data_IF_084736683365
#
_entry.id   IF_084736683365
#
_cell.length_a   1.000
_cell.length_b   1.000
_cell.length_c   1.000
_cell.angle_alpha   90.00
_cell.angle_beta   90.00
_cell.angle_gamma   90.00
#
_symmetry.space_group_name_H-M   'P 1'
#
loop_
_entity.id
_entity.type
_entity.pdbx_description
1 polymer ?
#
# COMPACT_ATOMS: atom_id res chain seq x y z
N UNK A 1 -17.30 25.80 -77.18
CA UNK A 1 -16.56 26.62 -76.44
C UNK A 1 -17.56 26.97 -74.90
N UNK A 2 -18.89 27.22 -74.97
CA UNK A 2 -19.63 27.41 -73.92
C UNK A 2 -19.67 27.04 -73.02
N UNK A 3 -19.75 26.13 -72.94
CA UNK A 3 -19.70 24.74 -71.57
C UNK A 3 -18.37 24.93 -70.72
N UNK A 4 -17.37 24.88 -71.39
CA UNK A 4 -15.89 25.16 -70.51
C UNK A 4 -16.02 26.71 -69.60
N UNK A 5 -16.59 27.61 -70.20
CA UNK A 5 -16.54 28.67 -69.72
C UNK A 5 -17.77 28.86 -68.64
N UNK A 6 -18.72 27.79 -68.32
CA UNK A 6 -19.53 27.52 -67.31
C UNK A 6 -18.95 26.67 -66.34
N UNK A 7 -18.43 25.66 -66.20
CA UNK A 7 -17.63 24.89 -65.47
C UNK A 7 -16.88 25.83 -64.74
N UNK A 8 -15.89 26.67 -65.66
CA UNK A 8 -14.33 27.61 -64.91
C UNK A 8 -15.19 28.67 -63.58
N UNK A 9 -16.51 29.11 -63.67
CA UNK A 9 -16.60 29.87 -62.80
C UNK A 9 -17.84 29.06 -61.46
N UNK A 10 -18.42 27.85 -62.11
CA UNK A 10 -18.58 26.76 -60.63
C UNK A 10 -17.52 26.86 -59.79
N UNK A 11 -16.20 26.58 -60.38
CA UNK A 11 -15.30 26.20 -59.09
C UNK A 11 -14.70 27.35 -58.57
N UNK A 12 -14.96 28.77 -59.32
CA UNK A 12 -14.33 29.58 -58.51
C UNK A 12 -15.11 30.30 -57.18
N UNK A 13 -16.92 29.41 -56.98
CA UNK A 13 -17.54 29.73 -55.99
C UNK A 13 -17.17 28.49 -54.93
N UNK A 14 -16.73 27.63 -54.92
CA UNK A 14 -16.61 26.81 -53.80
C UNK A 14 -15.39 26.65 -53.38
N UNK A 15 -14.63 28.17 -52.78
CA UNK A 15 -13.45 28.33 -52.65
C UNK A 15 -13.63 29.34 -51.14
N UNK A 16 -14.79 29.30 -50.76
CA UNK A 16 -15.00 30.34 -49.50
C UNK A 16 -15.86 29.33 -48.05
N UNK A 17 -15.73 28.27 -48.41
CA UNK A 17 -16.20 27.50 -47.47
C UNK A 17 -15.69 26.56 -46.29
N UNK A 18 -14.56 26.42 -46.37
CA UNK A 18 -13.83 25.45 -45.47
C UNK A 18 -13.23 26.54 -44.05
N UNK A 19 -14.45 26.95 -43.41
CA UNK A 19 -13.95 27.47 -42.23
C UNK A 19 -14.00 25.64 -41.58
N UNK A 20 -13.17 25.18 -41.20
CA UNK A 20 -12.12 24.25 -39.90
C UNK A 20 -12.58 24.63 -38.93
N UNK A 21 -13.97 24.81 -38.00
CA UNK A 21 -13.60 25.12 -36.68
C UNK A 21 -12.83 23.65 -36.04
N UNK A 22 -11.27 24.51 -35.57
CA UNK A 22 -10.57 23.58 -35.08
C UNK A 22 -11.27 24.20 -33.57
N UNK A 23 -12.29 23.11 -32.73
CA UNK A 23 -12.72 23.28 -31.89
C UNK A 23 -11.24 23.19 -30.81
N UNK A 24 -11.03 23.99 -30.28
CA UNK A 24 -9.88 24.37 -28.96
C UNK A 24 -11.04 23.33 -28.43
N UNK A 25 -10.98 22.57 -27.84
CA UNK A 25 -10.86 21.27 -26.63
C UNK A 25 -10.08 21.46 -26.12
N UNK A 26 -9.68 22.78 -25.43
CA UNK A 26 -8.65 23.48 -24.40
C UNK A 26 -8.97 22.30 -23.38
N UNK A 27 -8.24 21.26 -23.56
CA UNK A 27 -8.51 19.94 -22.21
C UNK A 27 -7.87 21.17 -21.16
N UNK A 28 -8.89 21.57 -20.43
CA UNK A 28 -9.01 22.21 -19.17
C UNK A 28 -7.81 21.04 -18.67
N UNK A 29 -6.53 21.08 -18.52
CA UNK A 29 -5.62 20.53 -17.79
C UNK A 29 -6.13 20.56 -15.69
N UNK A 30 -7.24 19.40 -15.94
CA UNK A 30 -7.79 20.02 -14.46
C UNK A 30 -6.86 20.04 -13.46
N UNK A 31 -6.46 21.39 -13.25
CA UNK A 31 -5.75 21.64 -11.62
C UNK A 31 -6.46 21.14 -10.48
N UNK A 32 -6.19 20.39 -9.69
CA UNK A 32 -7.45 19.92 -8.51
C UNK A 32 -5.71 19.71 -7.50
N UNK A 33 -6.14 19.38 -6.51
CA UNK A 33 -5.44 19.03 -5.12
C UNK A 33 -5.69 17.39 -5.16
N UNK A 34 -4.32 16.51 -5.23
CA UNK A 34 -4.56 15.37 -5.16
C UNK A 34 -4.09 15.30 -3.55
N UNK A 35 -4.70 15.05 -2.65
CA UNK A 35 -5.05 15.01 -1.12
C UNK A 35 -4.61 13.30 -0.91
N UNK A 36 -3.26 13.27 -0.49
CA UNK A 36 -2.73 11.38 -0.17
C UNK A 36 -3.10 11.66 1.54
N UNK A 37 -3.42 10.37 2.07
CA UNK A 37 -4.18 9.69 3.34
C UNK A 37 -3.20 8.82 3.93
N UNK A 38 -2.91 8.68 4.73
CA UNK A 38 -2.32 7.32 5.66
C UNK A 38 -1.91 7.20 6.54
N UNK A 39 -1.44 6.16 7.29
CA UNK A 39 -0.80 6.63 8.71
C UNK A 39 0.59 5.61 8.46
N UNK A 40 1.66 6.75 9.00
CA UNK A 40 2.87 5.11 9.48
C UNK A 40 3.18 4.85 10.64
N UNK A 41 2.71 3.29 10.38
CA UNK A 41 2.27 1.82 11.19
C UNK A 41 3.47 1.30 11.40
N UNK A 42 3.88 1.24 12.77
CA UNK A 42 4.69 -0.20 12.90
C UNK A 42 4.66 -1.37 12.81
N UNK A 43 4.83 -2.22 11.80
CA UNK A 43 4.46 -3.40 11.80
C UNK A 43 4.19 -4.55 13.63
N UNK A 44 3.34 -5.08 13.12
CA UNK A 44 3.84 -6.46 14.67
C UNK A 44 4.99 -7.45 14.77
N UNK A 45 5.45 -7.37 16.08
CA UNK A 45 6.25 -7.99 16.09
C UNK A 45 6.79 -9.72 15.42
N UNK A 46 7.55 -10.02 14.39
CA UNK A 46 7.69 -10.74 14.03
C UNK A 46 8.33 -11.95 14.62
N UNK A 47 7.32 -13.24 14.77
CA UNK A 47 8.46 -14.65 15.71
C UNK A 47 8.19 -15.84 15.19
N UNK A 48 9.45 -16.44 15.17
CA UNK A 48 10.05 -17.18 14.84
C UNK A 48 10.38 -18.39 15.68
N UNK A 49 9.85 -19.52 15.82
CA UNK A 49 9.31 -20.71 16.73
C UNK A 49 10.26 -21.57 15.99
N UNK A 50 11.68 -22.13 17.21
CA UNK A 50 12.58 -23.16 17.40
C UNK A 50 11.97 -24.30 18.60
N UNK A 51 12.58 -24.94 18.49
CA UNK A 51 11.97 -26.43 19.59
C UNK A 51 11.87 -26.14 20.80
N UNK A 52 12.52 -25.03 21.61
CA UNK A 52 12.87 -24.88 22.59
C UNK A 52 12.71 -23.33 22.97
N UNK A 53 13.10 -22.60 22.11
CA UNK A 53 13.18 -21.02 22.11
C UNK A 53 12.05 -20.40 20.95
N UNK A 54 11.53 -18.84 21.32
CA UNK A 54 10.61 -18.12 20.38
C UNK A 54 12.10 -16.62 20.36
N UNK A 55 11.87 -16.92 18.96
CA UNK A 55 13.07 -15.26 18.52
C UNK A 55 11.60 -14.68 18.33
N UNK A 56 11.07 -13.64 19.18
CA UNK A 56 10.84 -12.04 18.47
C UNK A 56 11.56 -10.89 17.98
N UNK A 57 11.26 -10.69 16.97
CA UNK A 57 11.95 -9.62 16.30
C UNK A 57 10.71 -8.55 16.13
N UNK A 58 11.20 -6.85 16.46
CA UNK A 58 10.06 -6.22 16.50
C UNK A 58 10.89 -4.93 15.90
N UNK A 59 9.98 -4.18 14.83
CA UNK A 59 11.11 -2.89 14.42
C UNK A 59 10.19 -1.87 14.81
N UNK A 60 11.32 -0.80 15.48
CA UNK A 60 10.77 0.13 16.29
C UNK A 60 11.53 1.55 15.86
N UNK A 61 11.09 2.45 15.12
CA UNK A 61 12.09 3.80 14.39
C UNK A 61 12.83 3.61 13.57
N UNK A 62 12.78 2.43 12.92
CA UNK A 62 13.80 1.99 11.71
C UNK A 62 14.63 0.86 12.62
N UNK A 63 14.71 0.47 13.76
CA UNK A 63 15.42 -0.70 14.44
C UNK A 63 15.26 -2.08 14.62
N UNK A 64 15.76 -2.91 14.76
CA UNK A 64 15.08 -4.04 14.36
C UNK A 64 15.70 -4.60 16.18
N UNK A 65 14.85 -4.97 17.16
CA UNK A 65 15.42 -5.28 18.30
C UNK A 65 14.97 -7.09 18.41
N UNK A 66 16.05 -8.11 18.82
CA UNK A 66 15.34 -9.29 19.10
C UNK A 66 15.10 -9.92 20.55
N UNK A 67 14.18 -10.32 20.43
CA UNK A 67 14.50 -11.07 22.16
C UNK A 67 14.12 -12.45 22.08
N UNK A 68 14.96 -13.57 22.82
CA UNK A 68 14.40 -14.70 22.79
C UNK A 68 13.64 -14.92 23.93
N UNK A 69 12.31 -15.70 23.58
CA UNK A 69 11.26 -16.03 24.92
C UNK A 69 11.46 -17.67 24.89
N UNK A 70 11.49 -18.34 26.40
CA UNK A 70 11.76 -19.47 26.51
C UNK A 70 10.17 -20.20 26.39
N UNK A 71 9.95 -21.07 25.69
CA UNK A 71 9.44 -21.96 25.84
C UNK A 71 8.85 -22.40 27.24
N UNK A 72 9.60 -23.06 27.79
CA UNK A 72 9.43 -23.37 29.53
C UNK A 72 8.95 -22.54 30.14
N UNK A 73 9.14 -21.23 29.89
CA UNK A 73 8.65 -20.15 31.10
C UNK A 73 7.49 -20.42 31.65
N UNK A 74 6.74 -20.38 32.77
CA UNK A 74 5.75 -20.25 33.90
C UNK A 74 5.46 -18.68 33.80
N UNK A 75 6.24 -17.56 33.44
CA UNK A 75 6.04 -16.21 33.74
C UNK A 75 5.95 -15.81 32.78
N UNK A 76 4.99 -14.54 32.29
CA UNK A 76 5.31 -13.72 31.46
C UNK A 76 6.46 -12.90 31.17
N UNK A 77 6.82 -13.01 29.76
CA UNK A 77 8.26 -12.42 29.08
C UNK A 77 7.82 -11.63 28.54
N UNK A 78 8.86 -10.03 28.67
CA UNK A 78 8.77 -8.57 27.89
C UNK A 78 8.70 -9.17 26.59
N UNK A 79 8.18 -8.57 25.61
CA UNK A 79 8.83 -7.88 24.15
C UNK A 79 9.96 -7.12 24.14
N UNK A 80 10.52 -7.09 23.06
CA UNK A 80 11.42 -6.40 22.81
C UNK A 80 11.09 -4.74 23.06
N UNK A 81 11.53 -3.57 23.27
CA UNK A 81 11.23 -2.36 23.56
C UNK A 81 10.33 -1.97 24.67
N UNK A 82 9.97 -3.37 25.42
CA UNK A 82 8.65 -2.95 26.09
C UNK A 82 7.47 -2.77 25.87
N UNK A 83 7.43 -2.94 24.78
CA UNK A 83 5.93 -2.91 24.29
C UNK A 83 4.79 -3.31 24.82
N UNK A 84 4.94 -4.67 25.09
CA UNK A 84 3.71 -5.75 25.47
C UNK A 84 4.58 -7.19 26.18
N UNK A 85 4.17 -7.72 26.66
CA UNK A 85 4.31 -9.01 27.37
C UNK A 85 4.23 -10.09 26.59
N UNK A 86 4.39 -11.31 26.69
CA UNK A 86 3.98 -12.53 26.24
C UNK A 86 4.08 -13.57 26.79
N UNK A 87 3.00 -14.60 26.94
CA UNK A 87 2.89 -16.25 28.00
C UNK A 87 2.31 -16.92 27.58
N UNK A 88 3.03 -18.21 27.62
CA UNK A 88 2.78 -19.25 27.03
C UNK A 88 2.02 -20.34 28.02
N UNK A 89 0.51 -20.76 27.66
CA UNK A 89 -0.11 -21.57 28.51
C UNK A 89 -0.37 -23.07 27.54
N UNK A 90 0.53 -23.96 28.31
CA UNK A 90 0.42 -25.59 27.69
C UNK A 90 -0.67 -26.02 27.69
N UNK A 91 -1.52 -26.67 26.55
CA UNK A 91 -3.00 -27.30 26.81
C UNK A 91 -2.85 -29.01 27.42
N UNK A 92 -1.44 -29.43 26.98
CA UNK A 92 -0.88 -30.75 27.55
C UNK A 92 -0.09 -31.03 28.34
N UNK A 93 -0.10 -31.89 29.38
CA UNK A 93 0.94 -32.24 30.30
C UNK A 93 2.28 -32.48 29.73
N UNK A 94 2.64 -32.76 28.53
CA UNK A 94 3.41 -33.30 27.64
C UNK A 94 3.72 -32.49 26.93
N UNK A 95 3.15 -31.10 27.54
CA UNK A 95 3.94 -29.83 26.22
C UNK A 95 3.80 -29.79 24.92
N UNK A 96 3.30 -30.34 24.43
CA UNK A 96 3.15 -30.78 22.70
C UNK A 96 2.42 -28.90 22.04
N UNK A 97 1.78 -28.77 22.46
CA UNK A 97 0.30 -28.20 22.34
C UNK A 97 0.40 -26.81 23.53
N UNK A 98 0.74 -25.50 22.86
CA UNK A 98 0.48 -24.35 23.29
C UNK A 98 -0.28 -23.41 22.96
N UNK A 99 -0.81 -22.39 23.71
CA UNK A 99 -1.21 -21.42 23.13
C UNK A 99 -0.32 -20.06 23.91
N UNK A 100 0.35 -19.00 23.18
CA UNK A 100 1.10 -17.70 22.81
C UNK A 100 0.19 -16.80 22.97
N UNK A 101 0.01 -16.25 24.77
CA UNK A 101 -0.80 -14.78 24.47
C UNK A 101 -0.11 -13.91 24.82
N UNK A 102 -0.47 -12.68 23.56
CA UNK A 102 0.73 -11.38 23.74
C UNK A 102 -0.64 -10.37 23.89
N UNK A 103 0.05 -9.60 24.59
CA UNK A 103 -0.44 -8.48 24.87
C UNK A 103 0.24 -7.12 24.89
N UNK A 104 0.23 -6.55 23.99
CA UNK A 104 0.59 -4.94 23.47
C UNK A 104 -0.01 -3.91 24.30
N UNK A 105 0.89 -2.89 24.95
CA UNK A 105 0.63 -1.87 25.56
C UNK A 105 0.48 -0.27 25.02
#
# INVERSE_FOLDING_TARGET
>A
MKSILSAAAVVLFASWTSSVMAGNSQSTSGSGVINFQGSIVESLCDSDVNKTQVNVSCQRNGKTKVSTLALNSTTAQQLPYNIGSSKIHWIDAQRRVGIVTVEYQ
#
